data_IF_813138530294
#
_entry.id   IF_813138530294
#
_cell.length_a   1.000
_cell.length_b   1.000
_cell.length_c   1.000
_cell.angle_alpha   90.00
_cell.angle_beta   90.00
_cell.angle_gamma   90.00
#
_symmetry.space_group_name_H-M   'P 1'
#
loop_
_entity.id
_entity.type
_entity.pdbx_description
1 polymer ?
#
# COMPACT_ATOMS: atom_id res chain seq x y z
N UNK A 1 -23.55 -4.79 -22.50
CA UNK A 1 -22.94 -3.68 -22.64
C UNK A 1 -23.14 -3.09 -20.98
N UNK A 2 -23.19 -3.19 -19.92
CA UNK A 2 -24.31 -2.66 -18.50
C UNK A 2 -23.41 -1.23 -18.23
N UNK A 3 -23.30 -0.10 -18.79
CA UNK A 3 -23.48 1.62 -18.54
C UNK A 3 -23.48 1.37 -16.89
N UNK A 4 -22.93 0.95 -16.03
CA UNK A 4 -23.12 1.13 -14.85
C UNK A 4 -22.42 2.46 -14.10
N UNK A 5 -23.78 3.59 -14.62
CA UNK A 5 -23.40 5.33 -14.13
C UNK A 5 -22.92 4.77 -12.51
N UNK A 6 -21.50 5.09 -12.02
CA UNK A 6 -21.48 5.25 -10.97
C UNK A 6 -21.68 6.66 -10.33
N UNK A 7 -23.33 6.72 -9.56
CA UNK A 7 -23.23 7.87 -9.19
C UNK A 7 -22.36 8.62 -8.29
N UNK A 8 -21.89 9.67 -8.27
CA UNK A 8 -21.03 10.16 -7.63
C UNK A 8 -21.27 10.10 -6.40
N UNK A 9 -21.31 9.26 -5.53
CA UNK A 9 -21.67 9.11 -3.82
C UNK A 9 -20.44 10.33 -3.78
N UNK A 10 -21.05 11.72 -3.04
CA UNK A 10 -20.55 12.97 -2.61
C UNK A 10 -19.76 12.28 -1.14
N UNK A 11 -18.99 12.04 -1.05
CA UNK A 11 -18.07 11.40 0.54
C UNK A 11 -17.88 12.87 1.01
N UNK A 12 -18.57 13.06 2.08
CA UNK A 12 -17.58 14.06 3.49
C UNK A 12 -16.65 14.12 3.59
N UNK A 13 -16.23 15.55 4.39
CA UNK A 13 -14.83 15.39 4.13
C UNK A 13 -14.32 14.66 5.65
N UNK A 14 -14.84 14.22 6.73
CA UNK A 14 -14.66 13.53 7.79
C UNK A 14 -14.59 12.59 7.17
N UNK A 15 -15.39 11.80 6.45
CA UNK A 15 -15.48 10.43 5.80
C UNK A 15 -13.73 9.94 5.05
N UNK A 16 -13.30 11.79 3.92
CA UNK A 16 -12.20 11.24 3.66
C UNK A 16 -11.28 11.58 4.16
N UNK A 17 -11.44 12.58 5.52
CA UNK A 17 -10.49 12.84 6.36
C UNK A 17 -10.28 10.84 7.56
N UNK A 18 -10.79 10.26 7.11
CA UNK A 18 -10.70 9.22 8.55
C UNK A 18 -10.01 8.14 7.42
N UNK A 19 -10.52 8.08 5.83
CA UNK A 19 -10.12 7.42 5.60
C UNK A 19 -8.78 7.42 4.80
N UNK A 20 -8.17 8.68 5.01
CA UNK A 20 -6.46 9.18 4.69
C UNK A 20 -5.97 8.92 5.69
N UNK A 21 -6.23 9.16 6.82
CA UNK A 21 -5.74 8.28 8.52
C UNK A 21 -5.96 6.88 8.37
N UNK A 22 -6.33 5.89 7.66
CA UNK A 22 -6.62 4.50 7.38
C UNK A 22 -5.11 4.24 6.63
N UNK A 23 -5.30 4.98 5.22
CA UNK A 23 -4.84 4.53 4.44
C UNK A 23 -3.47 4.46 4.75
N UNK A 24 -2.72 5.89 5.80
CA UNK A 24 -1.60 6.52 6.34
C UNK A 24 -1.15 5.68 6.86
N UNK A 25 -1.85 4.83 8.05
CA UNK A 25 -1.45 3.55 8.98
C UNK A 25 -1.02 2.64 8.18
N UNK A 26 -1.76 2.29 7.11
CA UNK A 26 -1.82 1.16 6.21
C UNK A 26 -0.29 0.61 5.55
N UNK A 27 0.27 2.43 5.16
CA UNK A 27 1.25 2.31 4.74
C UNK A 27 2.46 2.19 5.39
N UNK A 28 2.16 3.05 6.48
CA UNK A 28 3.57 2.70 7.69
C UNK A 28 3.51 1.18 8.35
N UNK A 29 2.39 0.25 8.15
CA UNK A 29 2.60 -1.17 8.14
C UNK A 29 3.36 -1.62 7.41
N UNK A 30 3.19 -1.25 5.82
CA UNK A 30 3.97 -1.42 4.98
C UNK A 30 5.26 -1.20 5.14
N UNK A 31 5.99 0.07 5.51
CA UNK A 31 7.11 0.60 5.48
C UNK A 31 8.08 -0.35 6.75
N UNK A 32 7.40 -0.80 7.35
CA UNK A 32 7.62 -1.31 9.23
C UNK A 32 8.15 -2.72 7.96
N UNK A 33 7.08 -3.78 7.33
CA UNK A 33 7.52 -4.75 6.94
C UNK A 33 8.71 -4.50 5.95
N UNK A 34 8.89 -3.35 5.29
CA UNK A 34 10.27 -3.32 4.37
C UNK A 34 11.58 -3.85 5.47
N UNK A 35 11.47 -2.93 6.45
CA UNK A 35 12.41 -3.12 7.23
C UNK A 35 12.85 -4.31 7.79
N UNK A 36 11.61 -5.24 8.27
CA UNK A 36 11.60 -6.36 8.59
C UNK A 36 12.24 -7.47 7.24
N UNK A 37 11.68 -7.37 6.39
CA UNK A 37 12.29 -7.70 5.00
C UNK A 37 13.31 -8.07 4.92
N UNK A 38 14.25 -6.51 4.96
CA UNK A 38 15.70 -6.05 5.07
C UNK A 38 16.37 -6.84 6.34
N UNK A 39 16.10 -7.08 7.07
CA UNK A 39 16.80 -8.07 8.28
C UNK A 39 16.45 -9.49 8.23
N UNK A 40 15.63 -9.92 7.51
CA UNK A 40 15.47 -11.22 7.20
C UNK A 40 16.30 -11.60 5.92
N UNK A 41 16.51 -10.95 5.21
CA UNK A 41 17.35 -11.07 3.85
C UNK A 41 18.65 -11.03 4.10
N UNK A 42 19.64 -10.29 4.96
CA UNK A 42 20.65 -9.68 5.65
C UNK A 42 21.55 -11.23 6.41
N UNK A 43 20.12 -12.27 6.90
CA UNK A 43 20.37 -12.94 7.77
C UNK A 43 20.15 -14.35 6.97
N UNK A 44 19.45 -14.57 5.72
CA UNK A 44 19.71 -15.55 5.25
C UNK A 44 20.61 -15.59 3.80
N UNK A 45 21.26 -17.48 4.55
CA UNK A 45 22.14 -17.41 3.41
C UNK A 45 21.43 -18.63 2.16
N UNK A 46 20.39 -19.17 1.97
CA UNK A 46 19.89 -19.64 0.63
C UNK A 46 19.23 -18.95 -0.39
N UNK A 47 20.01 -19.18 -1.37
CA UNK A 47 19.38 -18.43 -2.49
C UNK A 47 18.34 -18.40 -2.80
N UNK A 48 17.72 -19.39 -2.89
CA UNK A 48 15.90 -19.16 -3.25
C UNK A 48 15.07 -18.29 -2.17
N UNK A 49 15.16 -18.57 -0.87
CA UNK A 49 14.63 -17.35 -0.37
C UNK A 49 15.13 -15.76 -0.11
N UNK A 50 16.40 -15.81 -0.39
CA UNK A 50 16.90 -14.45 -1.08
C UNK A 50 16.30 -13.56 -2.02
N UNK A 51 16.10 -14.80 -3.13
CA UNK A 51 15.41 -14.30 -4.28
C UNK A 51 13.79 -14.13 -4.20
N UNK A 52 13.15 -14.87 -2.88
CA UNK A 52 11.79 -14.78 -2.56
C UNK A 52 11.86 -13.54 -1.67
N UNK A 53 13.18 -13.00 -1.00
CA UNK A 53 13.11 -11.39 -0.11
C UNK A 53 12.80 -10.43 -1.06
N UNK A 54 13.74 -10.62 -2.49
CA UNK A 54 13.08 -9.72 -3.33
C UNK A 54 12.72 -9.37 -3.95
N UNK A 55 11.47 -10.63 -4.12
CA UNK A 55 9.97 -10.64 -5.20
C UNK A 55 9.17 -9.73 -3.74
N UNK A 56 9.00 -10.49 -2.76
CA UNK A 56 8.21 -9.61 -1.37
C UNK A 56 8.68 -8.38 -1.43
N UNK A 57 9.92 -7.83 -1.38
CA UNK A 57 9.85 -6.53 -0.73
C UNK A 57 9.88 -5.51 -2.06
N UNK A 58 9.49 -6.03 -3.60
CA UNK A 58 9.10 -5.67 -4.58
C UNK A 58 7.59 -5.56 -4.85
N UNK A 59 6.77 -7.01 -4.50
CA UNK A 59 5.26 -6.27 -4.39
C UNK A 59 5.01 -5.51 -2.58
N UNK A 60 5.75 -5.15 -1.89
CA UNK A 60 5.41 -4.35 -0.71
C UNK A 60 5.51 -2.78 -0.82
N UNK A 61 6.57 -2.68 -2.33
CA UNK A 61 6.81 -1.41 -2.37
C UNK A 61 5.53 -0.92 -3.27
N UNK A 62 5.33 -1.95 -4.56
CA UNK A 62 4.02 -1.72 -5.49
C UNK A 62 3.17 -1.48 -4.92
N UNK A 63 2.90 -1.99 -3.17
CA UNK A 63 1.34 -1.91 -2.27
C UNK A 63 1.48 -0.24 -1.85
N UNK A 64 2.38 -0.27 -1.40
CA UNK A 64 2.59 1.35 -1.16
C UNK A 64 2.52 2.40 -2.11
N UNK A 65 2.98 2.32 -3.17
CA UNK A 65 3.03 3.56 -4.30
C UNK A 65 1.53 3.15 -4.68
N UNK A 66 0.48 1.90 -4.71
CA UNK A 66 -0.72 2.11 -5.25
C UNK A 66 -1.74 2.88 -4.28
N UNK A 67 -1.75 2.27 -3.10
CA UNK A 67 -2.00 3.46 -2.20
C UNK A 67 -1.45 4.71 -1.82
N UNK A 68 -0.94 5.11 -1.99
CA UNK A 68 -0.59 6.51 -2.49
C UNK A 68 -0.87 7.11 -2.96
N UNK A 69 -1.06 6.91 -4.45
CA UNK A 69 -1.66 7.08 -5.49
C UNK A 69 -2.80 7.18 -5.22
N UNK A 70 -3.70 6.20 -4.77
CA UNK A 70 -5.01 6.26 -4.42
C UNK A 70 -5.81 7.27 -4.06
N UNK A 71 -4.93 7.15 -2.12
CA UNK A 71 -5.14 8.49 -1.14
C UNK A 71 -4.78 9.43 -2.20
N UNK A 72 -4.04 10.27 -2.78
CA UNK A 72 -3.79 11.45 -3.61
C UNK A 72 -4.92 11.65 -4.35
N UNK A 73 -5.37 10.91 -5.14
CA UNK A 73 -6.53 10.90 -6.05
C UNK A 73 -7.70 11.10 -5.25
N UNK A 74 -8.54 10.77 -3.75
CA UNK A 74 -9.48 10.63 -3.31
C UNK A 74 -9.57 11.35 -1.84
N UNK A 75 -8.46 11.34 -1.32
CA UNK A 75 -8.69 11.98 -0.10
C UNK A 75 -7.81 13.29 -0.53
N UNK A 76 -7.03 14.06 -1.35
CA UNK A 76 -6.40 15.02 -1.10
C UNK A 76 -7.82 16.40 -2.01
N UNK A 77 -8.91 15.87 -2.76
CA UNK A 77 -9.59 16.58 -3.62
C UNK A 77 -10.45 17.28 -2.53
#
# INVERSE_FOLDING_TARGET
MSDQRIKTIRIDRAEKNRMRKQLEEIIHRYQAITEQIETYKKETKAQEYLDYWILLQSRNRDNIEDIGRFAARKCNR
#
